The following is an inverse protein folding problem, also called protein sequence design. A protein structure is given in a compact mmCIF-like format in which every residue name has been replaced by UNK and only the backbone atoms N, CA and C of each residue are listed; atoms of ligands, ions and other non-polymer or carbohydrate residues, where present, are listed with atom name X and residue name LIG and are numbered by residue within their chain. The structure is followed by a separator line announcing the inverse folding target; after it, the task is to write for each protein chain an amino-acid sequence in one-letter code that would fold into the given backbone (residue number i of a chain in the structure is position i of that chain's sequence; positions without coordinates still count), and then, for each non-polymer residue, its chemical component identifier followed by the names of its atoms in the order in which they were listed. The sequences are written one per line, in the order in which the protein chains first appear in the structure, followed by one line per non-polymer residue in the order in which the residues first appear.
data_IF_842885234206
#
_entry.id   IF_842885234206
#
_cell.length_a   1.000
_cell.length_b   1.000
_cell.length_c   1.000
_cell.angle_alpha   90.00
_cell.angle_beta   90.00
_cell.angle_gamma   90.00
#
_symmetry.space_group_name_H-M   'P 1'
#
loop_
_entity.id
_entity.type
_entity.pdbx_description
1 polymer ?
#
# COMPACT_ATOMS: atom_id res chain seq x y z
N UNK A 1 -12.46 13.08 17.19
CA UNK A 1 -12.79 13.90 18.40
C UNK A 1 -11.06 13.90 18.56
N UNK A 2 -10.16 14.83 18.58
CA UNK A 2 -8.74 14.57 19.34
C UNK A 2 -8.81 15.42 20.75
N UNK A 3 -8.23 14.66 21.96
CA UNK A 3 -8.37 15.18 23.55
C UNK A 3 -6.79 15.59 23.55
N UNK A 4 -6.74 16.65 24.01
CA UNK A 4 -5.28 17.48 24.13
C UNK A 4 -5.29 18.07 25.34
N UNK A 5 -4.20 17.60 26.28
CA UNK A 5 -3.85 18.49 27.69
C UNK A 5 -3.89 19.95 26.98
N UNK A 6 -4.35 20.75 28.14
CA UNK A 6 -4.19 22.50 27.72
C UNK A 6 -2.75 23.02 27.51
N UNK A 7 -2.04 22.40 28.34
CA UNK A 7 -0.73 22.69 28.59
C UNK A 7 0.01 22.45 27.13
N UNK A 8 -0.38 21.45 26.10
CA UNK A 8 0.15 20.96 25.08
C UNK A 8 -0.38 21.95 23.56
N UNK A 9 -1.39 23.00 24.14
CA UNK A 9 -2.00 23.53 22.76
C UNK A 9 -1.52 25.42 23.48
N UNK A 10 -0.73 25.66 24.34
CA UNK A 10 -0.80 27.14 25.35
C UNK A 10 0.27 27.50 24.69
N UNK A 11 0.38 29.03 24.32
CA UNK A 11 1.28 29.54 23.56
C UNK A 11 2.81 29.77 24.58
N UNK A 12 3.71 29.73 24.21
CA UNK A 12 5.34 29.74 25.08
C UNK A 12 5.71 28.67 25.75
N UNK A 13 4.90 27.28 25.70
CA UNK A 13 5.29 26.04 26.05
C UNK A 13 5.63 24.79 24.95
N UNK A 14 6.35 24.05 25.70
CA UNK A 14 6.89 22.88 24.23
C UNK A 14 5.77 22.35 24.13
N UNK A 15 5.59 22.22 22.66
CA UNK A 15 4.58 21.87 22.11
C UNK A 15 4.91 20.49 20.88
N UNK A 16 6.10 19.94 20.90
CA UNK A 16 6.77 18.89 20.09
C UNK A 16 5.61 17.59 20.05
N UNK A 17 5.15 17.06 20.74
CA UNK A 17 4.28 16.14 20.67
C UNK A 17 3.15 16.41 20.31
N UNK A 18 2.73 17.57 20.72
CA UNK A 18 1.52 17.79 19.68
C UNK A 18 1.24 18.18 17.92
N UNK A 19 2.61 18.43 17.85
CA UNK A 19 3.10 18.97 16.51
C UNK A 19 3.26 17.55 15.94
N UNK A 20 4.12 16.31 16.46
CA UNK A 20 4.05 15.34 15.97
C UNK A 20 2.52 14.48 15.71
N UNK A 21 1.74 14.76 16.68
CA UNK A 21 0.25 14.22 16.67
C UNK A 21 -0.37 15.07 15.18
N UNK A 22 0.05 15.98 15.33
CA UNK A 22 -0.76 16.23 14.09
C UNK A 22 -0.46 16.36 12.71
N UNK A 23 0.86 16.41 12.91
CA UNK A 23 1.89 15.98 11.12
C UNK A 23 1.49 14.57 11.14
N UNK A 24 1.06 13.28 12.03
CA UNK A 24 0.97 12.53 12.07
C UNK A 24 -0.46 11.91 11.79
N UNK A 25 -1.38 13.05 12.04
CA UNK A 25 -2.87 13.03 11.44
C UNK A 25 -3.09 13.60 10.09
N UNK A 26 -1.99 14.50 9.53
CA UNK A 26 -1.97 14.65 8.51
C UNK A 26 -1.17 14.11 7.42
N UNK A 27 -0.27 13.45 7.52
CA UNK A 27 0.16 12.05 7.12
C UNK A 27 -0.75 10.97 6.77
N UNK A 28 -1.23 10.56 7.90
CA UNK A 28 -2.43 9.52 7.85
C UNK A 28 -3.70 9.95 6.99
N UNK A 29 -3.92 11.04 6.64
CA UNK A 29 -5.40 11.29 6.27
C UNK A 29 -5.03 12.69 5.25
N UNK A 30 -5.45 11.82 3.70
CA UNK A 30 -5.20 12.80 2.46
C UNK A 30 -5.25 13.72 2.54
N UNK A 31 -6.91 14.00 2.46
CA UNK A 31 -7.98 14.77 2.05
C UNK A 31 -8.44 15.44 3.73
N UNK A 32 -7.51 16.24 4.57
CA UNK A 32 -8.11 16.87 6.00
C UNK A 32 -9.64 17.26 5.24
N UNK A 33 -9.86 17.55 4.38
CA UNK A 33 -10.53 18.84 3.89
C UNK A 33 -12.15 17.75 4.31
N UNK A 34 -12.10 17.09 3.73
CA UNK A 34 -13.23 15.91 3.83
C UNK A 34 -13.23 15.44 5.04
N UNK A 35 -12.99 15.40 6.16
CA UNK A 35 -13.50 15.51 7.32
C UNK A 35 -13.14 16.39 8.47
N UNK A 36 -13.14 17.90 7.94
CA UNK A 36 -13.55 18.84 8.44
C UNK A 36 -15.39 19.04 9.61
N UNK A 37 -15.51 18.12 9.09
CA UNK A 37 -16.95 18.30 9.73
C UNK A 37 -17.48 17.00 10.36
N UNK A 38 -16.01 15.81 10.86
CA UNK A 38 -15.99 14.80 11.25
C UNK A 38 -15.21 14.80 12.53
N UNK A 39 -14.07 16.02 12.99
CA UNK A 39 -13.69 16.45 13.70
C UNK A 39 -13.48 17.66 14.78
N UNK A 40 -13.26 17.13 16.16
CA UNK A 40 -13.66 18.35 17.41
C UNK A 40 -12.44 18.35 17.98
N UNK A 41 -12.04 18.92 18.59
CA UNK A 41 -10.84 19.46 19.55
C UNK A 41 -11.06 19.73 20.75
N UNK A 42 -10.47 18.35 22.13
CA UNK A 42 -11.17 18.96 23.22
C UNK A 42 -9.98 19.03 23.97
N UNK A 43 -9.65 20.65 24.34
CA UNK A 43 -8.45 20.97 25.32
C UNK A 43 -9.27 20.29 26.92
N UNK A 44 -8.39 19.44 27.37
CA UNK A 44 -8.69 19.48 29.16
C UNK A 44 -7.78 19.82 29.88
N UNK A 45 -7.72 19.42 31.27
CA UNK A 45 -7.20 20.44 31.76
C UNK A 45 -6.48 21.70 31.98
N UNK A 46 -7.95 22.77 31.75
CA UNK A 46 -7.14 24.09 31.31
C UNK A 46 -7.25 24.35 33.04
N UNK A 47 -6.33 25.31 33.20
CA UNK A 47 -6.52 25.92 34.59
C UNK A 47 -7.30 27.41 34.61
N UNK A 48 -8.15 27.67 35.64
CA UNK A 48 -9.13 29.04 35.45
C UNK A 48 -8.08 29.87 35.71
N UNK A 49 -7.81 31.06 35.48
CA UNK A 49 -7.60 31.89 34.57
C UNK A 49 -8.26 33.19 34.94
N UNK A 50 -8.03 34.08 36.08
CA UNK A 50 -8.46 35.24 36.74
C UNK A 50 -8.12 36.69 36.74
N UNK A 51 -8.76 37.28 35.67
CA UNK A 51 -8.29 38.80 35.47
C UNK A 51 -8.61 39.91 36.33
N UNK A 52 -7.90 40.90 37.08
CA UNK A 52 -8.36 41.66 37.81
C UNK A 52 -9.43 42.82 36.54
N UNK A 53 -10.55 42.99 37.57
CA UNK A 53 -11.16 43.96 36.38
C UNK A 53 -11.59 45.11 37.57
N UNK A 54 -10.99 46.00 38.31
CA UNK A 54 -10.90 47.26 39.20
C UNK A 54 -10.57 46.08 40.44
N UNK A 55 -11.43 46.04 41.63
CA UNK A 55 -11.42 45.20 42.97
C UNK A 55 -11.67 43.57 42.74
N UNK A 56 -11.88 43.35 41.51
CA UNK A 56 -12.74 41.89 41.56
C UNK A 56 -11.91 41.25 40.45
N UNK A 57 -12.12 39.64 40.57
CA UNK A 57 -11.26 39.42 39.70
C UNK A 57 -12.55 38.27 39.10
N UNK A 58 -12.48 38.20 37.93
CA UNK A 58 -13.01 37.78 36.80
C UNK A 58 -12.96 36.64 36.42
N UNK A 59 -13.03 35.59 35.96
CA UNK A 59 -12.94 33.96 35.17
C UNK A 59 -12.56 34.68 34.01
N UNK A 60 -11.31 33.84 33.15
CA UNK A 60 -11.18 34.45 31.60
C UNK A 60 -12.23 33.29 31.34
N UNK A 61 -13.02 34.03 30.13
CA UNK A 61 -14.32 33.35 28.91
C UNK A 61 -13.62 32.20 28.41
N UNK A 62 -14.67 31.23 28.38
CA UNK A 62 -14.01 30.26 27.58
C UNK A 62 -13.53 30.88 25.95
N UNK A 63 -14.39 31.57 25.53
CA UNK A 63 -14.02 32.16 24.26
C UNK A 63 -12.68 32.59 24.05
N UNK A 64 -12.27 32.97 25.30
CA UNK A 64 -10.97 33.97 25.12
C UNK A 64 -9.60 32.92 24.80
N UNK A 65 -10.37 31.27 25.49
CA UNK A 65 -8.77 30.30 25.89
C UNK A 65 -9.16 29.71 23.99
N UNK A 66 -10.25 29.59 24.06
CA UNK A 66 -10.58 29.20 22.17
C UNK A 66 -9.89 29.92 21.53
N UNK A 67 -9.78 31.28 21.48
CA UNK A 67 -9.12 31.94 20.35
C UNK A 67 -7.32 32.00 20.22
N UNK A 68 -7.27 31.37 21.92
CA UNK A 68 -5.58 31.60 21.80
C UNK A 68 -5.10 30.15 20.95
N UNK A 69 -6.20 29.03 21.51
CA UNK A 69 -5.97 27.90 21.10
C UNK A 69 -6.12 28.06 19.42
N UNK A 70 -6.97 28.44 19.12
CA UNK A 70 -7.16 28.34 17.09
C UNK A 70 -6.51 29.58 16.54
N UNK A 71 -5.79 30.16 17.21
CA UNK A 71 -4.77 30.95 16.78
C UNK A 71 -3.15 29.86 16.49
N UNK A 72 -3.38 29.05 16.91
CA UNK A 72 -2.25 28.15 16.92
C UNK A 72 -2.87 26.72 15.88
N UNK A 73 -4.44 26.59 15.74
CA UNK A 73 -4.90 25.27 15.17
C UNK A 73 -4.79 25.67 13.61
N UNK A 74 -4.45 26.88 13.06
CA UNK A 74 -4.52 27.38 11.64
C UNK A 74 -4.82 27.01 10.72
N UNK A 75 -6.54 27.07 10.38
CA UNK A 75 -6.97 26.97 8.96
C UNK A 75 -7.10 25.50 8.43
N UNK A 76 -6.95 24.56 9.05
CA UNK A 76 -6.70 22.92 8.25
C UNK A 76 -7.92 22.63 8.92
N UNK A 77 -8.41 22.36 10.27
CA UNK A 77 -9.73 21.70 10.82
C UNK A 77 -10.90 22.29 11.52
N UNK A 78 -10.75 23.14 11.16
CA UNK A 78 -12.01 23.82 12.27
C UNK A 78 -12.67 25.02 11.54
N UNK A 79 -13.84 25.08 11.69
CA UNK A 79 -15.01 26.46 11.34
C UNK A 79 -15.14 27.14 12.35
N UNK A 80 -15.38 28.31 11.47
CA UNK A 80 -16.24 29.23 12.98
C UNK A 80 -17.21 29.57 12.03
N UNK A 81 -18.84 29.72 13.29
CA UNK A 81 -19.88 29.90 12.90
C UNK A 81 -20.13 31.37 13.77
N UNK A 82 -20.69 32.30 13.13
CA UNK A 82 -20.72 33.90 13.46
C UNK A 82 -19.28 34.25 14.51
N UNK A 83 -18.10 33.76 13.90
CA UNK A 83 -17.24 34.27 14.34
C UNK A 83 -16.39 33.45 15.65
N UNK A 84 -17.65 31.96 15.77
CA UNK A 84 -17.22 31.28 17.21
C UNK A 84 -16.51 30.05 16.65
N UNK A 85 -15.99 29.55 17.48
CA UNK A 85 -14.97 27.70 16.71
C UNK A 85 -16.11 27.15 17.77
N UNK A 86 -16.71 26.29 17.01
CA UNK A 86 -18.01 25.49 17.58
C UNK A 86 -17.53 23.93 17.80
N UNK A 87 -16.64 23.96 17.35
CA UNK A 87 -15.77 22.24 17.17
C UNK A 87 -14.65 22.59 18.32
N UNK A 88 -14.20 23.57 19.15
CA UNK A 88 -12.97 23.38 20.37
C UNK A 88 -13.90 23.51 21.50
N UNK A 89 -13.71 22.12 21.76
CA UNK A 89 -14.69 21.86 23.49
C UNK A 89 -13.13 21.93 24.48
N UNK A 90 -13.38 23.03 26.11
CA UNK A 90 -12.68 23.31 26.88
C UNK A 90 -13.36 22.05 27.32
N UNK A 91 -12.55 21.81 28.61
CA UNK A 91 -12.91 20.86 29.79
C UNK A 91 -11.67 21.40 30.97
N UNK A 92 -12.37 22.70 31.97
CA UNK A 92 -11.55 23.18 33.00
C UNK A 92 -11.77 21.78 34.16
N UNK A 93 -10.12 22.25 35.00
CA UNK A 93 -10.03 21.94 36.34
C UNK A 93 -11.05 22.64 36.82
N UNK A 94 -11.13 22.08 38.26
CA UNK A 94 -12.08 22.05 39.45
C UNK A 94 -11.38 23.21 40.08
N UNK A 95 -11.78 23.66 40.76
CA UNK A 95 -11.30 25.03 42.26
C UNK A 95 -11.26 24.51 43.04
N UNK A 96 -12.09 23.72 43.87
CA UNK A 96 -12.17 23.19 45.12
C UNK A 96 -12.41 21.66 44.89
N UNK A 97 -12.34 21.00 46.51
CA UNK A 97 -12.11 19.93 45.86
C UNK A 97 -13.58 19.42 46.40
N UNK A 98 -14.32 18.14 45.69
CA UNK A 98 -15.93 17.76 45.72
C UNK A 98 -16.10 16.90 44.92
N UNK A 99 -16.88 16.96 45.05
CA UNK A 99 -17.73 15.61 43.65
C UNK A 99 -18.30 16.64 42.32
N UNK A 100 -17.39 15.92 41.32
CA UNK A 100 -17.45 16.62 40.01
C UNK A 100 -18.94 16.94 39.93
N UNK A 101 -20.07 16.57 39.88
CA UNK A 101 -21.44 16.63 39.75
C UNK A 101 -21.86 17.83 40.03
N UNK A 102 -21.71 18.50 41.58
CA UNK A 102 -21.72 19.40 41.66
C UNK A 102 -21.26 20.97 41.43
N UNK A 103 -20.23 20.91 40.72
CA UNK A 103 -19.70 21.51 39.99
C UNK A 103 -19.84 22.42 38.56
N UNK A 104 -20.44 23.11 38.81
CA UNK A 104 -21.48 24.00 37.66
C UNK A 104 -20.23 24.12 36.48
N UNK A 105 -19.37 24.61 36.76
CA UNK A 105 -18.34 25.06 35.82
C UNK A 105 -18.19 23.55 34.92
N UNK A 106 -18.00 22.04 35.53
CA UNK A 106 -17.62 20.76 35.01
C UNK A 106 -19.07 20.28 34.36
N UNK A 107 -20.11 20.71 34.76
CA UNK A 107 -21.40 20.36 34.80
C UNK A 107 -21.59 20.94 33.00
N UNK A 108 -21.20 22.22 32.79
CA UNK A 108 -21.83 23.28 31.55
C UNK A 108 -20.39 22.32 30.74
N UNK A 109 -19.45 22.52 31.22
CA UNK A 109 -18.34 22.21 29.95
C UNK A 109 -18.40 20.72 29.46
N UNK A 110 -19.51 19.37 30.82
CA UNK A 110 -19.71 18.53 29.92
C UNK A 110 -20.87 18.50 29.15
N UNK A 111 -21.89 19.19 28.98
CA UNK A 111 -22.79 19.44 28.48
C UNK A 111 -22.13 19.89 26.74
N UNK A 112 -21.68 21.00 27.15
CA UNK A 112 -20.82 21.37 25.77
C UNK A 112 -20.01 20.35 25.14
N UNK A 113 -19.39 19.69 25.27
CA UNK A 113 -18.82 18.42 24.84
C UNK A 113 -19.91 17.25 24.43
N UNK A 114 -20.88 17.08 24.76
CA UNK A 114 -22.15 16.20 24.29
C UNK A 114 -22.74 16.93 23.29
N UNK A 115 -22.80 18.31 23.42
CA UNK A 115 -23.77 18.89 22.22
C UNK A 115 -22.23 19.21 20.51
N UNK A 116 -21.31 18.82 20.83
CA UNK A 116 -20.06 18.64 19.89
C UNK A 116 -20.13 17.45 19.28
N UNK A 117 -20.55 16.53 20.23
CA UNK A 117 -20.25 14.98 19.97
C UNK A 117 -21.78 14.59 18.89
N UNK A 118 -22.75 15.20 19.30
CA UNK A 118 -24.32 14.82 19.25
C UNK A 118 -24.98 15.84 18.06
N UNK A 119 -24.75 16.73 18.37
CA UNK A 119 -25.33 17.99 17.34
C UNK A 119 -24.22 18.77 16.19
N UNK A 120 -22.81 18.60 16.16
CA UNK A 120 -21.49 19.57 15.68
C UNK A 120 -21.13 18.74 14.47
N UNK A 121 -20.63 17.33 15.57
CA UNK A 121 -20.28 16.61 14.38
C UNK A 121 -20.77 15.41 13.06
N UNK A 122 -20.60 15.53 12.20
CA UNK A 122 -21.46 14.56 11.13
C UNK A 122 -20.21 13.51 10.80
N UNK A 123 -21.10 12.22 10.75
CA UNK A 123 -20.18 11.19 10.48
C UNK A 123 -20.06 11.45 8.52
N UNK A 124 -18.87 10.82 8.03
CA UNK A 124 -18.11 10.86 6.92
C UNK A 124 -17.99 9.67 6.52
N UNK A 125 -18.38 9.35 5.50
CA UNK A 125 -18.08 8.15 4.58
C UNK A 125 -16.69 8.19 4.31
N UNK A 126 -16.07 6.79 4.43
CA UNK A 126 -14.58 6.46 4.07
C UNK A 126 -14.50 5.95 2.68
N UNK A 127 -13.39 6.07 2.16
CA UNK A 127 -12.65 5.04 1.23
C UNK A 127 -11.14 4.90 1.29
N UNK A 128 -10.83 3.93 0.86
CA UNK A 128 -9.53 3.15 0.54
C UNK A 128 -8.52 4.49 0.31
N UNK A 129 -8.80 5.24 -0.64
CA UNK A 129 -7.75 6.76 -0.73
C UNK A 129 -7.57 7.84 0.17
N UNK A 130 -9.05 7.53 1.18
CA UNK A 130 -8.95 8.99 2.28
C UNK A 130 -7.60 9.07 3.33
N UNK A 131 -7.07 7.40 3.38
CA UNK A 131 -6.12 7.09 4.33
C UNK A 131 -4.21 7.17 3.43
N UNK A 132 -3.54 7.47 4.28
CA UNK A 132 -2.09 7.98 3.75
C UNK A 132 -1.12 6.77 4.33
N UNK A 133 -1.59 5.83 5.02
CA UNK A 133 -1.15 4.40 5.30
C UNK A 133 -1.09 3.74 4.45
N UNK A 134 -1.27 3.59 3.21
CA UNK A 134 -0.99 2.70 2.32
C UNK A 134 0.34 2.17 2.90
N UNK A 135 0.23 0.55 2.24
CA UNK A 135 1.56 0.24 2.48
C UNK A 135 3.16 0.57 2.95
N UNK A 136 3.19 0.82 4.04
CA UNK A 136 4.40 1.20 4.22
C UNK A 136 5.59 1.29 3.28
N UNK A 137 6.87 2.36 3.19
CA UNK A 137 7.72 2.32 1.96
C UNK A 137 8.89 1.00 2.34
N UNK A 138 9.20 0.57 3.42
CA UNK A 138 9.90 -1.05 3.47
C UNK A 138 9.23 -1.99 3.11
N UNK A 139 7.39 -2.40 2.96
CA UNK A 139 7.00 -3.36 2.98
C UNK A 139 6.57 -3.27 0.94
N UNK A 140 6.33 -1.86 0.70
CA UNK A 140 6.84 -1.66 -0.98
C UNK A 140 8.11 -1.70 -1.66
N UNK A 141 9.53 -1.63 -0.51
CA UNK A 141 10.31 -2.01 -1.64
C UNK A 141 9.95 -3.48 -1.17
N UNK A 142 10.13 -4.08 0.03
CA UNK A 142 10.31 -5.80 -0.32
C UNK A 142 8.90 -6.16 -1.31
N UNK A 143 7.89 -5.56 -1.52
CA UNK A 143 7.15 -5.86 -2.90
C UNK A 143 7.79 -5.69 -3.99
N UNK A 144 8.91 -4.65 -4.23
CA UNK A 144 9.33 -4.58 -5.55
C UNK A 144 10.25 -5.57 -5.77
N UNK A 145 11.01 -5.75 -4.28
CA UNK A 145 11.94 -6.87 -4.34
C UNK A 145 11.96 -8.40 -4.73
N UNK A 146 10.47 -8.58 -4.14
CA UNK A 146 9.65 -9.82 -4.84
C UNK A 146 9.40 -9.87 -6.26
N UNK A 147 8.96 -8.48 -6.88
CA UNK A 147 8.48 -8.99 -7.99
C UNK A 147 10.44 -8.61 -9.08
N UNK A 148 10.85 -8.06 -8.94
CA UNK A 148 12.19 -8.07 -9.37
C UNK A 148 12.84 -9.74 -9.51
N UNK A 149 12.87 -10.26 -7.93
CA UNK A 149 13.19 -11.88 -7.91
C UNK A 149 12.62 -12.84 -8.87
N UNK A 150 11.21 -12.47 -8.79
CA UNK A 150 10.28 -13.34 -9.82
C UNK A 150 10.68 -13.50 -10.80
N UNK A 151 10.65 -12.20 -11.67
CA UNK A 151 11.16 -11.44 -13.00
C UNK A 151 12.60 -12.42 -13.44
N UNK A 152 13.38 -12.00 -12.54
CA UNK A 152 14.74 -12.84 -12.53
C UNK A 152 15.07 -14.01 -12.54
N UNK A 153 13.75 -15.43 -11.86
CA UNK A 153 14.27 -16.25 -11.99
C UNK A 153 13.22 -17.19 -12.88
N UNK A 154 11.86 -16.18 -13.64
CA UNK A 154 11.35 -16.54 -14.85
C UNK A 154 12.37 -16.50 -15.97
N UNK A 155 13.03 -15.36 -16.05
CA UNK A 155 13.83 -14.99 -16.86
C UNK A 155 15.12 -16.61 -17.44
N UNK A 156 15.71 -16.83 -15.97
CA UNK A 156 16.41 -17.79 -16.04
C UNK A 156 15.92 -18.68 -16.54
N UNK A 157 14.88 -19.66 -15.82
CA UNK A 157 13.85 -20.92 -16.21
C UNK A 157 13.84 -20.60 -18.35
N UNK A 158 13.19 -19.41 -18.64
CA UNK A 158 12.79 -19.07 -20.18
C UNK A 158 14.62 -18.91 -20.88
N UNK A 159 15.58 -19.11 -20.50
CA UNK A 159 17.12 -18.79 -21.06
C UNK A 159 17.28 -20.19 -21.00
N UNK A 160 17.38 -21.07 -19.90
CA UNK A 160 17.59 -22.30 -19.46
C UNK A 160 16.62 -23.36 -20.70
N UNK A 161 15.55 -22.79 -20.81
CA UNK A 161 14.41 -23.78 -21.43
C UNK A 161 15.15 -23.68 -23.73
N UNK A 162 15.71 -22.25 -23.32
CA UNK A 162 15.81 -22.01 -24.83
C UNK A 162 17.68 -22.45 -25.17
N UNK A 163 18.68 -22.52 -24.53
CA UNK A 163 19.48 -23.81 -24.34
C UNK A 163 19.24 -24.61 -25.11
N UNK A 164 18.53 -25.48 -23.74
CA UNK A 164 18.15 -27.29 -23.78
C UNK A 164 17.87 -27.26 -25.31
N UNK A 165 16.61 -26.25 -25.89
CA UNK A 165 16.05 -26.31 -27.19
C UNK A 165 17.34 -26.32 -28.35
N UNK A 166 17.90 -25.43 -28.13
CA UNK A 166 19.44 -24.97 -29.12
C UNK A 166 20.13 -26.40 -28.91
N UNK A 167 20.71 -26.88 -28.15
CA UNK A 167 21.21 -28.01 -27.95
C UNK A 167 21.07 -29.19 -28.43
N UNK A 168 19.47 -29.46 -28.01
CA UNK A 168 18.62 -30.53 -28.61
C UNK A 168 18.86 -30.38 -30.08
N UNK A 169 18.02 -29.53 -31.20
CA UNK A 169 18.44 -29.16 -32.34
C UNK A 169 19.45 -29.28 -32.72
N UNK A 170 20.84 -28.81 -32.26
CA UNK A 170 22.42 -28.79 -32.81
C UNK A 170 22.83 -30.60 -32.87
N UNK A 171 22.54 -31.01 -31.67
CA UNK A 171 22.66 -32.33 -31.70
C UNK A 171 21.84 -33.39 -32.92
N UNK A 172 20.51 -32.81 -33.35
CA UNK A 172 19.80 -33.37 -34.42
C UNK A 172 20.86 -33.36 -35.67
N UNK A 173 20.85 -31.78 -35.73
CA UNK A 173 21.50 -31.28 -36.93
C UNK A 173 22.53 -32.17 -36.98
N UNK A 174 23.96 -32.30 -36.49
CA UNK A 174 24.62 -32.56 -36.49
C UNK A 174 24.89 -34.29 -36.59
N UNK A 175 23.51 -35.12 -35.56
CA UNK A 175 23.52 -36.40 -35.98
C UNK A 175 23.02 -36.56 -37.92
N UNK A 176 22.28 -35.56 -38.07
CA UNK A 176 21.54 -35.61 -40.02
C UNK A 176 23.00 -35.65 -40.78
N UNK A 177 23.73 -34.72 -40.43
CA UNK A 177 25.06 -34.48 -41.31
C UNK A 177 25.82 -35.65 -41.21
N UNK A 178 26.07 -36.61 -40.11
CA UNK A 178 26.64 -37.66 -40.35
C UNK A 178 26.47 -38.67 -40.88
N UNK A 179 24.63 -38.91 -40.52
CA UNK A 179 24.31 -39.79 -41.18
C UNK A 179 24.47 -39.32 -43.21
N UNK A 180 24.38 -37.84 -43.48
CA UNK A 180 24.86 -37.33 -45.09
C UNK A 180 25.85 -37.92 -45.63
N UNK A 181 26.74 -37.90 -44.45
CA UNK A 181 28.26 -37.97 -44.94
C UNK A 181 28.30 -39.33 -44.95
N UNK A 182 27.56 -40.60 -44.01
CA UNK A 182 27.81 -41.65 -44.37
C UNK A 182 27.05 -42.15 -46.22
N UNK A 183 26.30 -41.62 -46.48
CA UNK A 183 25.74 -42.23 -47.49
C UNK A 183 26.48 -41.52 -48.98
N UNK A 184 27.16 -40.71 -48.65
CA UNK A 184 28.02 -40.10 -49.78
C UNK A 184 29.12 -41.14 -49.55
N UNK A 185 29.96 -41.41 -48.51
CA UNK A 185 30.89 -42.23 -48.68
C UNK A 185 31.18 -43.63 -48.98
N UNK A 186 29.91 -44.18 -49.22
CA UNK A 186 29.56 -45.69 -49.51
C UNK A 186 29.01 -45.18 -51.37
N UNK A 187 28.99 -46.10 -51.67
CA UNK A 187 28.78 -46.18 -53.42
C UNK A 187 27.74 -47.17 -53.23
N UNK A 188 26.70 -48.15 -52.30
CA UNK A 188 25.49 -48.41 -53.10
C UNK A 188 25.27 -48.47 -50.97
N UNK A 189 23.74 -47.02 -51.06
CA UNK A 189 23.51 -47.29 -49.58
C UNK A 189 21.98 -47.05 -50.05
N UNK A 190 20.89 -48.03 -49.84
CA UNK A 190 19.61 -48.23 -49.55
C UNK A 190 19.01 -47.84 -48.31
N UNK A 191 18.90 -46.27 -48.54
CA UNK A 191 18.42 -45.54 -47.53
C UNK A 191 16.98 -46.07 -47.12
N UNK A 192 16.61 -46.99 -45.75
CA UNK A 192 15.43 -47.31 -45.74
C UNK A 192 14.39 -45.94 -45.15
N UNK A 193 13.16 -46.28 -46.26
CA UNK A 193 12.45 -44.99 -46.38
C UNK A 193 11.72 -45.26 -44.84
N UNK A 194 11.63 -45.99 -43.98
CA UNK A 194 11.73 -46.19 -42.82
C UNK A 194 12.11 -45.07 -41.79
N UNK A 195 13.06 -45.02 -41.91
CA UNK A 195 14.37 -44.21 -41.20
C UNK A 195 13.95 -42.86 -41.48
N UNK A 196 13.83 -42.22 -42.92
CA UNK A 196 13.78 -41.30 -43.29
C UNK A 196 12.04 -40.28 -42.86
N UNK A 197 11.10 -41.71 -42.87
CA UNK A 197 9.76 -41.16 -42.58
C UNK A 197 10.08 -40.69 -40.61
N UNK A 198 10.32 -41.94 -39.92
CA UNK A 198 10.57 -41.44 -38.71
C UNK A 198 11.51 -40.19 -38.25
N UNK A 199 12.12 -39.88 -38.96
CA UNK A 199 12.78 -38.85 -38.93
C UNK A 199 11.98 -37.67 -39.66
N UNK A 200 11.68 -37.23 -40.10
CA UNK A 200 10.66 -36.38 -40.81
C UNK A 200 9.56 -36.24 -39.59
N UNK A 201 9.06 -36.99 -39.22
CA UNK A 201 7.96 -37.21 -37.78
C UNK A 201 8.70 -36.60 -36.76
N UNK A 202 9.82 -36.70 -36.77
CA UNK A 202 10.43 -36.25 -35.29
C UNK A 202 10.92 -34.89 -35.38
N UNK A 203 11.18 -34.50 -36.74
CA UNK A 203 11.74 -33.24 -37.00
C UNK A 203 10.41 -32.30 -37.11
N UNK A 204 9.55 -32.59 -37.93
CA UNK A 204 8.12 -31.83 -37.75
C UNK A 204 7.56 -32.30 -36.65
N UNK A 205 7.65 -32.41 -35.71
CA UNK A 205 6.91 -32.70 -34.15
C UNK A 205 7.95 -31.67 -33.26
N UNK A 206 8.93 -31.39 -33.51
CA UNK A 206 9.78 -30.72 -33.08
C UNK A 206 9.67 -29.16 -33.29
N UNK A 207 9.71 -29.08 -34.54
CA UNK A 207 9.04 -27.82 -35.61
C UNK A 207 7.46 -27.31 -34.20
N UNK A 208 6.88 -28.12 -34.44
CA UNK A 208 5.45 -27.75 -34.46
C UNK A 208 5.09 -27.23 -32.67
N UNK A 209 6.26 -28.30 -31.82
CA UNK A 209 6.49 -27.42 -30.64
C UNK A 209 7.07 -26.07 -30.37
N UNK A 210 8.05 -25.79 -30.94
CA UNK A 210 8.75 -24.96 -31.24
C UNK A 210 7.65 -23.43 -31.73
N UNK A 211 7.41 -23.80 -32.96
CA UNK A 211 6.40 -22.71 -33.19
C UNK A 211 5.27 -22.16 -31.87
N UNK A 212 4.75 -23.61 -31.80
CA UNK A 212 3.74 -23.24 -30.72
C UNK A 212 3.89 -22.97 -29.20
N UNK A 213 5.62 -22.58 -28.91
CA UNK A 213 6.06 -22.13 -27.98
C UNK A 213 6.25 -20.61 -28.16
N UNK A 214 7.13 -20.01 -29.58
CA UNK A 214 6.41 -18.84 -30.06
C UNK A 214 5.59 -17.78 -30.09
N UNK A 215 4.36 -18.51 -30.33
CA UNK A 215 3.43 -17.88 -30.83
C UNK A 215 2.58 -18.32 -28.95
N UNK A 216 2.72 -19.00 -28.10
CA UNK A 216 2.22 -18.85 -27.12
C UNK A 216 3.13 -17.92 -26.11
N UNK A 217 4.24 -17.64 -25.96
CA UNK A 217 5.15 -16.36 -25.60
C UNK A 217 4.65 -14.77 -25.78
N UNK A 218 4.09 -14.96 -27.51
CA UNK A 218 3.91 -13.86 -27.73
C UNK A 218 2.54 -13.41 -27.50
N UNK A 219 1.91 -14.41 -27.00
CA UNK A 219 0.33 -13.48 -26.60
C UNK A 219 0.57 -13.48 -25.20
N UNK A 220 1.38 -13.98 -24.04
CA UNK A 220 1.62 -13.62 -22.65
C UNK A 220 1.92 -12.15 -22.23
N UNK A 221 0.60 -11.88 -21.50
CA UNK A 221 0.44 -10.84 -20.81
C UNK A 221 0.70 -10.65 -19.63
N UNK A 222 0.73 -11.81 -18.65
CA UNK A 222 0.71 -12.02 -17.39
C UNK A 222 1.98 -13.09 -16.62
N UNK A 223 2.61 -12.72 -15.87
CA UNK A 223 3.66 -13.45 -15.56
C UNK A 223 3.13 -15.16 -14.84
N UNK A 224 1.86 -15.31 -14.41
CA UNK A 224 1.44 -16.47 -13.91
C UNK A 224 0.72 -17.69 -14.92
N UNK A 225 0.39 -17.47 -16.00
CA UNK A 225 0.44 -17.95 -17.33
C UNK A 225 1.45 -18.39 -17.89
N UNK A 226 2.89 -17.56 -18.26
CA UNK A 226 4.26 -17.96 -18.33
C UNK A 226 4.50 -19.15 -17.08
N UNK A 227 4.50 -18.81 -15.95
CA UNK A 227 5.10 -19.66 -15.22
C UNK A 227 4.09 -21.02 -15.57
N UNK A 228 3.00 -21.38 -15.58
CA UNK A 228 2.04 -22.67 -15.71
C UNK A 228 2.71 -22.94 -16.99
N UNK A 229 2.88 -22.34 -18.15
CA UNK A 229 2.82 -22.50 -19.52
C UNK A 229 4.31 -23.38 -19.66
N UNK A 230 5.75 -22.73 -19.22
CA UNK A 230 7.04 -23.33 -18.87
C UNK A 230 7.02 -24.49 -18.02
N UNK A 231 5.83 -24.67 -16.99
CA UNK A 231 5.82 -26.04 -16.29
C UNK A 231 5.33 -27.16 -17.09
N UNK A 232 4.11 -26.87 -17.78
CA UNK A 232 3.67 -27.97 -19.11
C UNK A 232 4.59 -28.32 -20.02
N UNK A 233 5.19 -27.46 -20.38
CA UNK A 233 6.59 -27.68 -21.30
C UNK A 233 7.57 -28.72 -20.78
N UNK A 234 8.01 -28.16 -19.69
CA UNK A 234 9.37 -28.59 -19.40
C UNK A 234 9.41 -30.20 -18.88
N UNK A 235 8.00 -30.78 -18.69
CA UNK A 235 6.88 -31.94 -18.54
C UNK A 235 7.25 -32.51 -19.64
N UNK A 236 6.76 -32.02 -20.76
CA UNK A 236 6.72 -32.57 -22.23
C UNK A 236 7.92 -32.85 -22.78
N UNK A 237 9.19 -31.66 -22.92
CA UNK A 237 10.82 -32.17 -22.98
C UNK A 237 11.60 -32.93 -22.68
N UNK A 238 11.16 -32.99 -21.28
CA UNK A 238 12.07 -34.08 -20.14
C UNK A 238 11.18 -35.88 -21.01
N UNK A 239 10.03 -36.17 -20.86
CA UNK A 239 8.88 -36.62 -21.52
C UNK A 239 9.74 -37.53 -23.00
N UNK A 240 10.14 -36.52 -23.60
CA UNK A 240 10.19 -36.60 -24.99
C UNK A 240 11.99 -37.30 -25.01
N UNK A 241 12.77 -36.68 -24.04
CA UNK A 241 14.11 -37.10 -23.86
C UNK A 241 14.07 -38.45 -23.33
N UNK A 242 13.08 -39.25 -22.17
CA UNK A 242 13.55 -39.98 -21.57
C UNK A 242 13.06 -41.31 -22.29
N UNK A 243 11.86 -40.47 -23.50
CA UNK A 243 11.24 -41.87 -24.44
C UNK A 243 12.01 -42.05 -25.77
N UNK A 244 13.66 -41.64 -25.64
CA UNK A 244 14.05 -41.67 -26.85
C UNK A 244 16.01 -42.38 -26.31
N UNK A 245 15.89 -42.25 -25.26
CA UNK A 245 17.09 -42.86 -24.35
C UNK A 245 16.74 -44.04 -24.23
#
# INVERSE_FOLDING_TARGET
MVLLSYPSVRKGVDRKNFMELVRHATDLVKDMGKFKNSIAVIATKVDNHYVKHGKTFVLVEDDKVIESISDFLLEVLLEKDNDHYTKIGIFRRPDEPGSLSNITLLQQGKKFVENIVYEKLNYTNTDSNDFGYTISEKVQKRCQDLIEGINDKVWKSVDDVAKHIQEYYRELVEKMRNEIKSFLGSMNVHVDPLDAETFYAKFNNGYKIASNLTQNIQNLTNPEDLANTLQVLSKNLILMYLKNS
#
